data_IF_494517849576
#
_entry.id   IF_494517849576
#
_cell.length_a   1.000
_cell.length_b   1.000
_cell.length_c   1.000
_cell.angle_alpha   90.00
_cell.angle_beta   90.00
_cell.angle_gamma   90.00
#
_symmetry.space_group_name_H-M   'P 1'
#
loop_
_entity.id
_entity.type
_entity.pdbx_description
1 polymer ?
#
# COMPACT_ATOMS: atom_id res chain seq x y z
N UNK A 1 12.34 24.58 -23.85
CA UNK A 1 12.48 23.15 -23.20
C UNK A 1 12.31 23.74 -21.44
N UNK A 2 11.25 23.48 -20.91
CA UNK A 2 11.19 23.30 -19.34
C UNK A 2 11.17 21.97 -19.20
N UNK A 3 12.04 21.94 -17.98
CA UNK A 3 12.45 20.59 -17.17
C UNK A 3 10.84 20.13 -16.81
N UNK A 4 11.08 18.71 -17.37
CA UNK A 4 10.01 18.00 -16.78
C UNK A 4 10.13 17.82 -15.39
N UNK A 5 9.08 17.99 -14.61
CA UNK A 5 9.35 17.69 -13.01
C UNK A 5 8.99 15.98 -13.12
N UNK A 6 10.25 15.24 -12.73
CA UNK A 6 10.09 13.81 -13.04
C UNK A 6 10.15 13.06 -11.27
N UNK A 7 8.85 12.22 -10.82
CA UNK A 7 8.85 11.77 -9.31
C UNK A 7 9.33 10.53 -9.38
N UNK A 8 10.63 10.61 -8.81
CA UNK A 8 11.10 8.97 -8.42
C UNK A 8 10.40 8.34 -6.99
N UNK A 9 10.22 6.86 -7.56
CA UNK A 9 9.79 5.97 -6.88
C UNK A 9 10.88 4.42 -6.27
N UNK A 10 11.30 4.51 -4.96
CA UNK A 10 12.04 3.80 -5.21
C UNK A 10 11.43 2.35 -4.14
N UNK A 11 11.27 1.28 -4.78
CA UNK A 11 10.65 0.38 -3.87
C UNK A 11 11.79 -0.84 -3.93
N UNK A 12 11.75 -1.39 -3.01
CA UNK A 12 12.74 -2.31 -2.41
C UNK A 12 11.87 -4.09 -2.02
N UNK A 13 10.56 -4.04 -2.19
CA UNK A 13 9.98 -5.18 -2.61
C UNK A 13 9.24 -5.76 -1.23
N UNK A 14 9.29 -4.99 -0.19
CA UNK A 14 8.49 -4.75 1.30
C UNK A 14 6.67 -4.71 1.01
N UNK A 15 6.22 -5.53 1.08
CA UNK A 15 4.27 -5.66 0.44
C UNK A 15 3.98 -5.90 2.51
N UNK A 16 3.09 -4.74 2.72
CA UNK A 16 1.91 -5.32 3.31
C UNK A 16 0.92 -6.26 2.43
N UNK A 17 0.60 -7.44 3.26
CA UNK A 17 -1.09 -8.21 2.88
C UNK A 17 -1.72 -8.08 4.51
N UNK A 18 -2.47 -7.07 3.75
CA UNK A 18 -4.15 -7.16 4.79
C UNK A 18 -5.47 -7.78 4.68
N UNK A 19 -5.84 -8.55 5.33
CA UNK A 19 -7.10 -9.40 5.31
C UNK A 19 -7.16 -10.55 5.80
N UNK A 20 -8.34 -11.38 5.43
CA UNK A 20 -8.49 -12.77 6.57
C UNK A 20 -7.33 -13.75 6.38
N UNK A 21 -7.29 -14.41 7.16
CA UNK A 21 -6.17 -14.80 7.70
C UNK A 21 -5.54 -16.25 6.44
N UNK A 22 -6.90 -16.48 5.84
CA UNK A 22 -6.48 -17.96 4.05
C UNK A 22 -6.13 -17.09 3.51
N UNK A 23 -6.51 -15.64 2.76
CA UNK A 23 -5.92 -15.19 2.10
C UNK A 23 -5.00 -14.50 1.76
N UNK A 24 -4.47 -13.76 3.04
CA UNK A 24 -3.23 -13.24 3.62
C UNK A 24 -2.16 -14.91 3.11
N UNK A 25 -2.23 -15.69 3.67
CA UNK A 25 -1.55 -16.15 3.81
C UNK A 25 -1.10 -17.02 2.17
N UNK A 26 -1.66 -17.10 1.21
CA UNK A 26 -2.11 -17.80 0.08
C UNK A 26 -1.40 -16.80 -1.07
N UNK A 27 -2.29 -15.67 -0.47
CA UNK A 27 -1.01 -14.37 -0.89
C UNK A 27 0.46 -13.82 -0.60
N UNK A 28 0.62 -14.36 0.29
CA UNK A 28 1.98 -14.50 0.88
C UNK A 28 3.25 -15.32 0.24
N UNK A 29 2.42 -16.71 0.34
CA UNK A 29 2.95 -18.20 -0.46
C UNK A 29 3.29 -17.45 -1.73
N UNK A 30 2.49 -17.26 -2.59
CA UNK A 30 2.68 -16.48 -3.89
C UNK A 30 4.04 -15.87 -3.99
N UNK A 31 3.48 -14.77 -2.83
CA UNK A 31 5.00 -13.60 -3.55
C UNK A 31 5.83 -13.70 -2.70
N UNK A 32 6.85 -14.58 -1.96
CA UNK A 32 7.47 -14.87 -0.77
C UNK A 32 8.62 -15.20 -1.71
N UNK A 33 8.55 -15.91 -2.88
CA UNK A 33 9.75 -15.65 -3.52
C UNK A 33 10.85 -14.67 -4.44
N UNK A 34 9.51 -13.61 -4.30
CA UNK A 34 10.22 -12.57 -5.47
C UNK A 34 10.44 -11.42 -4.16
N UNK A 35 9.29 -11.38 -3.37
CA UNK A 35 9.19 -10.05 -2.28
C UNK A 35 9.15 -10.33 -0.77
N UNK A 36 9.65 -9.33 0.04
CA UNK A 36 9.48 -9.89 1.21
C UNK A 36 7.63 -9.62 1.98
N UNK A 37 7.26 -10.09 2.61
CA UNK A 37 5.77 -10.36 2.96
C UNK A 37 5.56 -10.00 4.61
N UNK A 38 4.76 -8.79 4.69
CA UNK A 38 4.11 -8.42 6.11
C UNK A 38 2.73 -8.80 5.87
N UNK A 39 2.43 -9.99 6.09
CA UNK A 39 0.77 -10.60 6.57
C UNK A 39 0.36 -9.69 7.76
N UNK A 40 -1.20 -8.87 7.96
CA UNK A 40 -1.51 -8.33 9.10
C UNK A 40 -2.83 -9.11 8.67
N UNK A 41 -3.24 -10.04 9.54
CA UNK A 41 -4.27 -10.73 9.70
C UNK A 41 -5.73 -10.04 10.56
N UNK A 42 -6.11 -9.65 9.58
CA UNK A 42 -8.21 -8.68 10.21
C UNK A 42 -8.77 -9.99 10.46
N UNK A 43 -9.88 -9.56 11.09
CA UNK A 43 -11.11 -10.29 12.16
C UNK A 43 -10.80 -11.05 12.73
N UNK A 44 -9.39 -11.91 12.81
CA UNK A 44 -9.28 -12.58 14.78
C UNK A 44 -10.37 -11.89 15.40
N UNK A 45 -10.90 -12.42 16.33
CA UNK A 45 -11.04 -12.49 17.57
C UNK A 45 -9.64 -12.83 18.56
N UNK A 46 -8.59 -12.04 18.85
CA UNK A 46 -7.58 -12.26 19.81
C UNK A 46 -5.94 -11.73 18.78
N UNK A 47 -5.40 -11.24 19.44
CA UNK A 47 -3.48 -10.99 19.74
C UNK A 47 -3.54 -12.69 19.75
N UNK A 48 -2.89 -13.19 18.79
CA UNK A 48 -2.20 -14.31 18.85
C UNK A 48 -0.87 -14.23 17.56
N UNK A 49 0.10 -13.48 18.50
CA UNK A 49 1.37 -13.11 17.49
C UNK A 49 1.84 -15.10 17.29
N UNK A 50 1.87 -15.36 15.94
CA UNK A 50 2.29 -16.81 15.69
C UNK A 50 3.46 -15.94 14.72
N UNK A 51 4.57 -16.82 15.71
CA UNK A 51 6.19 -16.78 15.66
C UNK A 51 6.25 -17.30 13.95
N UNK A 52 6.34 -16.75 12.49
CA UNK A 52 6.88 -17.78 11.77
C UNK A 52 7.12 -18.82 11.20
N UNK A 53 5.76 -19.64 11.06
CA UNK A 53 6.55 -20.90 10.47
C UNK A 53 7.86 -21.19 9.95
N UNK A 54 8.49 -22.40 10.39
CA UNK A 54 9.92 -22.07 9.90
C UNK A 54 9.58 -22.88 8.35
N UNK A 55 10.25 -21.68 7.55
CA UNK A 55 9.73 -22.38 6.13
C UNK A 55 9.97 -21.41 5.11
N UNK A 56 9.99 -20.09 5.47
CA UNK A 56 10.38 -18.64 4.45
C UNK A 56 10.60 -17.50 4.84
N UNK A 57 12.05 -17.48 5.11
CA UNK A 57 12.37 -16.42 5.17
C UNK A 57 12.37 -14.89 5.65
N UNK A 58 11.04 -15.01 4.53
CA UNK A 58 10.41 -13.99 3.51
C UNK A 58 9.08 -13.47 4.24
N UNK A 59 8.09 -13.98 4.92
CA UNK A 59 7.07 -14.04 5.18
C UNK A 59 6.63 -13.91 6.94
N UNK A 60 6.05 -12.57 7.20
CA UNK A 60 6.38 -12.33 8.76
C UNK A 60 4.37 -12.33 8.95
N UNK A 61 3.84 -12.88 10.01
CA UNK A 61 2.85 -12.68 9.84
C UNK A 61 1.93 -12.27 11.54
N UNK A 62 0.99 -11.29 11.38
CA UNK A 62 0.88 -11.06 12.89
C UNK A 62 -0.22 -10.50 12.65
N UNK A 63 -1.28 -10.77 13.99
CA UNK A 63 -2.64 -10.22 14.04
C UNK A 63 -3.20 -9.02 14.40
N UNK A 64 -3.47 -8.26 14.36
CA UNK A 64 -3.94 -6.98 14.27
C UNK A 64 -5.14 -5.68 13.85
N UNK A 65 -5.12 -4.68 13.96
CA UNK A 65 -6.03 -4.02 13.69
C UNK A 65 -5.56 -3.10 12.88
N UNK A 66 -5.63 -2.68 11.73
CA UNK A 66 -4.94 -1.48 11.15
C UNK A 66 -5.77 -0.16 11.70
N UNK A 67 -4.74 1.39 12.07
CA UNK A 67 -5.22 2.38 12.76
C UNK A 67 -5.40 3.31 11.74
N UNK A 68 -3.78 3.30 11.16
CA UNK A 68 -3.40 4.66 9.75
C UNK A 68 -2.50 3.67 8.60
N UNK A 69 -2.69 4.35 7.42
CA UNK A 69 -2.23 3.59 6.30
C UNK A 69 -2.43 4.48 5.18
N UNK A 70 -1.28 5.56 5.30
CA UNK A 70 -0.85 6.81 4.80
C UNK A 70 0.66 6.33 3.34
N UNK A 71 0.40 7.20 2.43
CA UNK A 71 1.62 7.38 1.88
C UNK A 71 1.70 6.93 0.21
N UNK A 72 2.69 6.50 -0.30
CA UNK A 72 3.48 5.84 -1.82
C UNK A 72 3.43 4.81 -2.51
N UNK A 73 3.84 4.22 -3.55
CA UNK A 73 4.83 3.44 -3.94
C UNK A 73 6.51 3.67 -3.21
N UNK A 74 6.59 2.71 -2.29
CA UNK A 74 8.19 2.71 -1.79
C UNK A 74 8.12 3.64 -0.48
N UNK A 75 6.87 3.79 -0.23
CA UNK A 75 7.10 4.71 1.33
C UNK A 75 5.33 4.79 1.83
N UNK A 76 4.82 3.42 2.13
CA UNK A 76 3.54 3.39 3.13
C UNK A 76 4.08 3.71 4.51
N UNK A 77 3.41 4.27 5.18
CA UNK A 77 3.39 4.46 6.94
C UNK A 77 2.32 3.60 7.20
N UNK A 78 2.32 2.94 7.75
CA UNK A 78 2.09 1.61 8.61
C UNK A 78 1.43 2.00 10.38
N UNK A 79 0.85 2.20 10.65
CA UNK A 79 0.07 2.27 12.33
C UNK A 79 -0.62 1.80 12.31
N UNK A 80 -0.80 0.76 13.21
CA UNK A 80 -1.78 -0.29 13.99
C UNK A 80 -1.75 0.21 16.04
N UNK A 81 -2.84 -0.62 15.57
CA UNK A 81 -3.96 -0.43 17.20
C UNK A 81 -3.25 -1.09 17.94
N UNK A 82 -2.78 -0.61 19.09
CA UNK A 82 -2.12 -1.30 20.46
C UNK A 82 -2.57 -0.60 21.76
N UNK A 83 -3.81 -1.44 22.12
CA UNK A 83 -4.24 -0.82 23.19
C UNK A 83 -4.90 0.19 23.08
N UNK A 84 -5.02 1.40 23.71
CA UNK A 84 -5.46 2.66 23.64
C UNK A 84 -4.66 4.07 22.58
N UNK A 85 -3.37 3.08 22.37
CA UNK A 85 -2.13 3.81 21.41
C UNK A 85 -2.11 3.43 19.85
N UNK A 86 -1.66 4.04 19.33
CA UNK A 86 -1.08 3.69 17.75
C UNK A 86 0.10 3.17 18.00
N UNK A 87 0.58 2.32 17.06
CA UNK A 87 1.68 2.01 17.44
C UNK A 87 2.81 2.21 15.65
N UNK A 88 3.77 1.88 15.59
CA UNK A 88 4.60 1.83 14.45
C UNK A 88 5.01 0.03 14.11
N UNK A 89 5.31 -0.31 13.10
CA UNK A 89 6.19 -1.63 12.51
C UNK A 89 7.37 -2.03 13.61
N UNK A 90 7.90 -1.07 13.69
CA UNK A 90 8.94 -1.26 14.82
C UNK A 90 8.97 -0.78 16.40
N UNK A 91 7.65 -0.19 16.75
CA UNK A 91 7.34 -0.25 17.94
C UNK A 91 7.13 -1.68 18.26
N UNK A 92 6.08 -2.40 17.39
CA UNK A 92 5.53 -3.65 17.62
C UNK A 92 6.54 -4.67 17.45
N UNK A 93 8.04 -4.69 17.24
CA UNK A 93 8.81 -5.38 16.51
C UNK A 93 8.63 -6.42 15.68
N UNK A 94 7.62 -5.65 14.62
CA UNK A 94 7.37 -6.91 12.88
C UNK A 94 8.04 -6.44 11.96
N UNK A 95 8.83 -5.49 11.81
CA UNK A 95 9.72 -4.62 11.07
C UNK A 95 10.83 -3.83 11.73
N UNK A 96 12.22 -3.98 10.83
CA UNK A 96 13.11 -3.37 11.19
C UNK A 96 13.27 -1.89 10.56
N UNK A 97 11.76 -1.43 9.66
CA UNK A 97 11.29 -0.39 8.87
C UNK A 97 9.92 0.22 9.06
N UNK A 98 10.38 1.64 9.59
CA UNK A 98 8.47 2.30 9.44
C UNK A 98 7.27 1.57 7.98
N UNK A 99 7.98 1.58 7.45
CA UNK A 99 7.24 1.94 6.29
C UNK A 99 7.50 0.45 5.41
N UNK A 100 6.07 0.20 4.51
CA UNK A 100 6.70 -0.24 3.60
C UNK A 100 6.18 0.07 2.31
N UNK A 101 6.71 -0.71 1.30
CA UNK A 101 7.51 -0.27 -0.27
C UNK A 101 5.56 -0.35 -1.41
N UNK A 102 5.12 -1.25 -0.29
CA UNK A 102 3.66 -2.08 -1.81
C UNK A 102 1.93 -2.53 -0.41
N UNK A 103 1.01 -2.14 -0.89
CA UNK A 103 0.30 -2.93 -0.01
C UNK A 103 -0.72 -3.73 -0.85
N UNK A 104 -1.01 -5.14 -0.35
CA UNK A 104 -1.99 -5.96 -1.11
C UNK A 104 -3.23 -5.79 0.18
N UNK A 105 -4.69 -4.98 -0.26
CA UNK A 105 -5.13 -5.21 0.81
C UNK A 105 -6.29 -6.00 0.46
N UNK A 106 -6.95 -7.30 1.02
CA UNK A 106 -7.66 -8.25 1.20
C UNK A 106 -9.19 -8.01 1.33
N UNK A 107 -8.82 -6.89 2.41
CA UNK A 107 -10.37 -6.88 3.28
C UNK A 107 -11.16 -6.27 1.97
N UNK A 108 -12.47 -6.37 2.50
CA UNK A 108 -13.89 -5.89 1.90
C UNK A 108 -14.47 -5.39 2.60
N UNK A 109 -15.14 -4.07 2.76
CA UNK A 109 -15.03 -3.02 1.67
C UNK A 109 -13.22 -2.82 2.15
N UNK A 110 -12.33 -2.24 1.38
CA UNK A 110 -10.62 -2.30 1.59
C UNK A 110 -10.53 -0.85 1.95
N UNK A 111 -9.50 -0.63 2.78
CA UNK A 111 -8.83 0.67 3.85
C UNK A 111 -9.35 1.69 3.01
N UNK A 112 -8.45 1.85 2.15
CA UNK A 112 -8.53 3.19 1.35
C UNK A 112 -9.65 2.72 0.01
N UNK A 113 -10.75 3.49 0.17
CA UNK A 113 -11.67 3.78 -0.66
C UNK A 113 -11.86 4.43 -2.03
N UNK A 114 -10.76 5.11 -2.36
CA UNK A 114 -10.73 6.28 -3.15
C UNK A 114 -10.39 5.30 -4.57
N UNK A 115 -11.60 6.32 -5.39
CA UNK A 115 -11.58 5.76 -7.05
C UNK A 115 -9.75 5.89 -7.88
N UNK A 116 -8.95 6.49 -7.17
CA UNK A 116 -7.71 6.64 -7.64
C UNK A 116 -6.89 7.03 -6.19
N UNK A 117 -6.57 5.15 -5.80
CA UNK A 117 -5.69 5.02 -4.98
C UNK A 117 -4.37 5.08 -5.28
N UNK A 118 -3.62 5.44 -4.14
CA UNK A 118 -2.32 5.95 -3.81
C UNK A 118 -1.29 4.57 -5.68
N UNK A 119 -0.73 4.96 -5.72
CA UNK A 119 0.82 4.48 -6.64
C UNK A 119 1.15 3.13 -5.51
N UNK A 120 1.16 1.68 -6.04
CA UNK A 120 1.58 0.88 -4.75
C UNK A 120 0.68 0.21 -4.35
N UNK A 121 -0.51 0.73 -4.05
CA UNK A 121 -1.91 0.28 -2.96
C UNK A 121 -3.03 -0.55 -4.33
N UNK A 122 -3.07 -1.96 -3.63
CA UNK A 122 -3.79 -2.70 -4.61
C UNK A 122 -4.94 -3.36 -3.74
N UNK A 123 -6.16 -3.22 -4.50
CA UNK A 123 -7.33 -3.39 -3.43
C UNK A 123 -7.90 -4.43 -4.78
N UNK A 124 -8.18 -6.00 -4.58
CA UNK A 124 -9.06 -6.34 -5.62
C UNK A 124 -10.74 -6.51 -5.13
N UNK A 125 -10.44 -6.16 -3.37
CA UNK A 125 -12.20 -6.47 -3.26
C UNK A 125 -12.66 -7.83 -3.38
N UNK A 126 -12.24 -8.63 -3.01
CA UNK A 126 -13.01 -10.07 -3.69
C UNK A 126 -12.90 -10.42 -4.80
N UNK A 127 -12.65 -9.90 -5.44
CA UNK A 127 -12.34 -10.61 -7.79
C UNK A 127 -11.18 -11.32 -7.45
N UNK A 128 -11.32 -12.40 -7.72
CA UNK A 128 -10.58 -13.60 -8.19
C UNK A 128 -9.23 -13.29 -9.18
N UNK A 129 -9.85 -12.31 -10.78
CA UNK A 129 -9.22 -11.44 -11.70
C UNK A 129 -8.06 -10.46 -11.40
N UNK A 130 -8.75 -9.49 -10.44
CA UNK A 130 -8.07 -8.11 -9.78
C UNK A 130 -7.32 -8.81 -8.78
N UNK A 131 -7.13 -9.71 -8.23
CA UNK A 131 -5.98 -10.32 -7.16
C UNK A 131 -4.91 -11.16 -7.95
N UNK A 132 -5.18 -11.76 -9.24
CA UNK A 132 -4.08 -11.95 -9.80
C UNK A 132 -3.21 -11.68 -10.38
N UNK A 133 -3.96 -10.51 -11.49
CA UNK A 133 -3.49 -9.26 -11.48
C UNK A 133 -2.52 -8.29 -11.03
N UNK A 134 -3.14 -8.34 -9.37
CA UNK A 134 -2.10 -7.38 -8.67
C UNK A 134 -0.93 -8.30 -8.24
N UNK A 135 -1.05 -9.67 -7.91
CA UNK A 135 0.02 -10.46 -7.88
C UNK A 135 1.07 -10.64 -8.96
N UNK A 136 0.39 -10.27 -10.04
CA UNK A 136 1.37 -10.75 -11.34
C UNK A 136 2.45 -9.34 -11.18
N UNK A 137 1.86 -8.19 -10.72
CA UNK A 137 2.23 -6.91 -10.97
C UNK A 137 3.11 -6.47 -9.92
N UNK A 138 3.13 -7.04 -8.68
CA UNK A 138 3.46 -6.56 -7.44
C UNK A 138 5.23 -7.04 -7.65
N UNK A 139 5.49 -7.90 -8.18
CA UNK A 139 7.35 -8.59 -8.16
C UNK A 139 7.58 -7.42 -9.14
N UNK A 140 6.82 -7.06 -10.17
CA UNK A 140 8.13 -6.06 -11.41
C UNK A 140 7.56 -4.56 -10.65
N UNK A 141 7.47 -4.24 -9.27
CA UNK A 141 7.12 -3.10 -9.12
C UNK A 141 8.16 -2.90 -7.60
N UNK A 142 9.17 -3.52 -7.59
CA UNK A 142 11.33 -4.11 -7.30
C UNK A 142 11.62 -3.21 -8.08
N UNK A 143 12.46 -2.05 -7.36
CA UNK A 143 13.31 -1.09 -7.58
C UNK A 143 13.45 0.04 -8.07
N UNK A 144 13.59 1.02 -9.14
CA UNK A 144 13.51 2.64 -9.02
C UNK A 144 12.73 3.03 -10.21
N UNK A 145 11.65 3.62 -9.81
CA UNK A 145 10.65 3.93 -10.85
C UNK A 145 10.73 5.47 -11.09
N UNK A 146 10.52 6.28 -12.77
CA UNK A 146 10.57 7.53 -12.69
C UNK A 146 9.26 7.67 -13.41
N UNK A 147 7.87 8.64 -13.09
CA UNK A 147 7.30 8.89 -13.71
C UNK A 147 7.15 10.35 -14.42
N UNK A 148 6.97 10.61 -15.19
CA UNK A 148 6.74 12.25 -15.60
C UNK A 148 5.57 12.85 -15.06
N UNK A 149 5.56 13.47 -14.34
CA UNK A 149 4.79 14.79 -13.90
C UNK A 149 3.65 15.28 -15.16
N UNK A 150 3.11 14.74 -15.74
CA UNK A 150 2.33 16.13 -16.37
C UNK A 150 0.84 16.42 -15.98
N UNK A 151 1.29 18.01 -15.95
CA UNK A 151 0.31 18.67 -15.17
C UNK A 151 -0.02 19.69 -16.65
N UNK A 152 -1.38 18.44 -16.82
CA UNK A 152 -2.00 19.66 -17.94
C UNK A 152 -3.15 20.75 -17.50
N UNK A 153 -2.64 21.32 -17.94
CA UNK A 153 -3.52 22.89 -16.98
C UNK A 153 -4.43 23.27 -18.43
N UNK A 154 -5.85 22.41 -18.43
CA UNK A 154 -6.75 22.88 -19.38
C UNK A 154 -8.07 24.30 -19.01
N UNK A 155 -6.81 25.52 -19.90
CA UNK A 155 -7.91 26.99 -19.72
C UNK A 155 -9.37 26.64 -19.85
N UNK A 156 -9.49 26.25 -20.51
CA UNK A 156 -11.08 25.83 -20.34
C UNK A 156 -11.54 25.84 -19.00
N UNK A 157 -11.53 24.97 -18.28
CA UNK A 157 -11.64 24.28 -17.33
C UNK A 157 -12.11 25.53 -16.01
N UNK A 158 -10.75 26.66 -16.07
CA UNK A 158 -10.63 27.38 -15.16
C UNK A 158 -12.12 28.60 -15.69
N UNK A 159 -12.45 28.95 -14.57
CA UNK A 159 -13.67 30.13 -15.07
C UNK A 159 -12.57 31.47 -15.18
N UNK A 160 -11.73 31.58 -14.63
CA UNK A 160 -11.05 33.01 -14.74
C UNK A 160 -10.43 33.43 -15.89
N UNK A 161 -10.12 32.68 -16.66
CA UNK A 161 -9.78 32.69 -18.13
C UNK A 161 -10.58 32.25 -18.93
N UNK A 162 -12.01 31.98 -18.97
CA UNK A 162 -13.35 32.50 -19.75
C UNK A 162 -14.18 33.39 -19.39
N UNK A 163 -14.36 33.90 -18.51
CA UNK A 163 -15.10 35.12 -18.13
C UNK A 163 -14.30 36.52 -17.28
N UNK A 164 -12.94 36.23 -17.53
CA UNK A 164 -12.32 37.38 -16.61
C UNK A 164 -12.81 37.63 -15.51
N UNK A 165 -13.27 37.10 -14.56
CA UNK A 165 -13.91 37.13 -13.42
C UNK A 165 -12.74 36.57 -12.63
N UNK A 166 -12.09 37.23 -11.25
CA UNK A 166 -11.36 36.64 -10.34
C UNK A 166 -12.50 36.08 -9.84
N UNK A 167 -12.34 34.45 -9.88
CA UNK A 167 -12.80 33.62 -9.44
C UNK A 167 -12.09 32.64 -8.25
N UNK A 168 -10.71 32.64 -8.71
CA UNK A 168 -9.46 32.05 -7.72
C UNK A 168 -9.09 33.06 -6.77
N UNK A 169 -9.07 32.66 -5.42
CA UNK A 169 -8.24 33.23 -4.79
C UNK A 169 -6.66 33.14 -4.73
N UNK A 170 -5.65 34.36 -4.43
CA UNK A 170 -4.77 34.34 -4.90
C UNK A 170 -3.67 33.18 -3.81
#
# INVERSE_FOLDING_TARGET
NRPVAVVSYESRGAVLIIGPRNAALDAAQRLAPDVECLALVTGADALESHTPTAGSRRAAFFVGKLAALEGHLGHFRVRLEAGEQQADLIELGVSSRETVDLVLDLDDPPWIRSQLPPPGYFAPSGNPQALDAALAQIPGLVGQFEKPQFFAYDPSICAHSRSGVQACPR
#
